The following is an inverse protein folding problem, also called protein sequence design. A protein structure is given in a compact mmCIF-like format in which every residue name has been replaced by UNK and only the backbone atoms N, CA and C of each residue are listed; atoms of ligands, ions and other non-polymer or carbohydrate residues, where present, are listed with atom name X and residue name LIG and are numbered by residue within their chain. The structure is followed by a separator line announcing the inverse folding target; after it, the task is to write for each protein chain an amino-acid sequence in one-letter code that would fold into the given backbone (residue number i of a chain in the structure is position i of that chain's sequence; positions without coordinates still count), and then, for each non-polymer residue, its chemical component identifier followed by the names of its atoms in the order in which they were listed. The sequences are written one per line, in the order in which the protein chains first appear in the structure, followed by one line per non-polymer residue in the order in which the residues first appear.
data_IF_626047567845
#
_entry.id   IF_626047567845
#
_cell.length_a   1.000
_cell.length_b   1.000
_cell.length_c   1.000
_cell.angle_alpha   90.00
_cell.angle_beta   90.00
_cell.angle_gamma   90.00
#
_symmetry.space_group_name_H-M   'P 1'
#
loop_
_entity.id
_entity.type
_entity.pdbx_description
1 polymer ?
#
# COMPACT_ATOMS: atom_id res chain seq x y z
N UNK A 1 3.79 15.67 13.49
CA UNK A 1 4.42 14.56 13.12
C UNK A 1 4.37 13.45 13.23
N UNK A 2 4.44 12.49 12.16
CA UNK A 2 4.61 11.19 12.29
C UNK A 2 5.33 10.56 13.21
N UNK A 3 5.30 9.12 13.64
CA UNK A 3 5.87 8.18 14.19
C UNK A 3 5.37 6.67 13.50
N UNK A 4 6.38 5.94 13.27
CA UNK A 4 6.70 4.59 12.84
C UNK A 4 5.74 3.92 14.06
N UNK A 5 6.03 3.67 15.04
CA UNK A 5 5.36 3.06 16.39
C UNK A 5 3.54 3.24 15.94
N UNK A 6 3.23 4.65 15.86
CA UNK A 6 1.92 4.90 15.73
C UNK A 6 1.05 4.20 14.55
N UNK A 7 2.33 5.07 13.48
CA UNK A 7 1.51 4.16 11.65
C UNK A 7 1.17 2.50 11.84
N UNK A 8 2.70 1.85 12.44
CA UNK A 8 2.29 0.54 12.78
C UNK A 8 1.15 0.28 13.28
N UNK A 9 0.84 0.65 14.48
CA UNK A 9 -0.42 0.37 15.15
C UNK A 9 -1.76 0.18 14.84
N UNK A 10 -1.58 1.37 13.61
CA UNK A 10 -2.93 2.27 13.02
C UNK A 10 -2.51 0.84 12.06
N UNK A 11 -2.19 0.84 10.89
CA UNK A 11 -1.74 -0.62 9.84
C UNK A 11 -2.46 -1.77 10.51
N UNK A 12 -1.63 -2.07 11.72
CA UNK A 12 -2.86 -3.28 12.26
C UNK A 12 -3.83 -3.69 12.58
N UNK A 13 -4.73 -2.84 12.64
CA UNK A 13 -6.08 -2.62 12.68
C UNK A 13 -7.23 -2.83 11.91
N UNK A 14 -6.56 -3.25 10.29
CA UNK A 14 -7.22 -2.82 9.31
C UNK A 14 -6.73 -3.99 8.54
N UNK A 15 -8.04 -4.53 7.49
CA UNK A 15 -7.44 -5.48 6.89
C UNK A 15 -7.84 -4.63 5.36
N UNK A 16 -7.46 -5.81 3.95
CA UNK A 16 -7.62 -4.97 2.32
C UNK A 16 -9.27 -4.24 2.34
N UNK A 17 -10.30 -4.93 2.91
CA UNK A 17 -11.50 -4.24 2.87
C UNK A 17 -11.63 -2.84 3.54
N UNK A 18 -10.67 -3.12 4.72
CA UNK A 18 -11.07 -1.30 5.27
C UNK A 18 -9.99 -0.55 4.87
N UNK A 19 -9.09 -0.54 3.73
CA UNK A 19 -8.07 0.36 3.12
C UNK A 19 -9.12 1.78 3.13
N UNK A 20 -10.21 2.23 2.72
CA UNK A 20 -10.53 3.57 2.71
C UNK A 20 -10.42 4.39 4.17
N UNK A 21 -11.02 3.11 5.45
CA UNK A 21 -10.50 3.80 6.40
C UNK A 21 -8.95 3.91 6.80
N UNK A 22 -8.72 2.98 6.77
CA UNK A 22 -6.91 3.02 6.71
C UNK A 22 -6.30 4.94 6.29
N UNK A 23 -7.03 5.16 5.19
CA UNK A 23 -6.35 6.35 4.21
C UNK A 23 -7.49 7.15 5.12
N UNK A 24 -8.10 7.26 5.43
CA UNK A 24 -8.87 8.52 6.45
C UNK A 24 -8.09 8.65 7.33
N UNK A 25 -7.57 7.69 8.12
CA UNK A 25 -7.15 8.00 9.51
C UNK A 25 -5.77 8.38 9.25
N UNK A 26 -5.11 7.73 8.11
CA UNK A 26 -3.81 8.99 7.50
C UNK A 26 -3.91 9.66 7.20
N UNK A 27 -4.83 10.48 6.76
CA UNK A 27 -5.38 12.19 6.54
C UNK A 27 -5.67 12.70 7.94
N UNK A 28 -5.92 12.16 8.99
CA UNK A 28 -6.33 12.27 10.29
C UNK A 28 -4.91 12.63 11.05
N UNK A 29 -3.79 11.73 10.52
CA UNK A 29 -2.99 11.93 11.59
C UNK A 29 -1.53 12.81 10.79
N UNK A 30 -2.16 13.78 9.48
CA UNK A 30 -1.38 14.51 9.26
C UNK A 30 -0.48 13.92 7.69
N UNK A 31 -0.93 12.96 7.54
CA UNK A 31 -0.09 12.23 6.10
C UNK A 31 -0.84 12.78 4.76
N UNK A 32 0.11 13.14 4.11
CA UNK A 32 -0.10 13.75 2.83
C UNK A 32 0.25 12.80 1.74
N UNK A 33 1.25 11.89 1.96
CA UNK A 33 1.38 10.73 1.02
C UNK A 33 2.35 9.60 1.64
N UNK A 34 1.85 8.53 1.53
CA UNK A 34 1.93 7.29 1.75
C UNK A 34 2.46 6.45 0.38
N UNK A 35 3.83 5.87 0.41
CA UNK A 35 4.13 5.16 -0.77
C UNK A 35 4.64 3.78 -0.66
N UNK A 36 4.02 3.13 -1.48
CA UNK A 36 4.92 1.41 -1.31
C UNK A 36 5.47 1.24 -2.65
N UNK A 37 7.00 0.88 -2.59
CA UNK A 37 7.79 0.22 -3.77
C UNK A 37 7.98 -1.30 -3.73
N UNK A 38 6.79 -1.51 -4.27
CA UNK A 38 6.88 -3.21 -4.62
C UNK A 38 8.37 -3.88 -5.02
N UNK A 39 9.07 -2.71 -5.86
CA UNK A 39 10.33 -3.91 -6.23
C UNK A 39 11.41 -3.75 -4.68
N UNK A 40 11.60 -2.97 -3.59
CA UNK A 40 12.72 -2.75 -3.56
C UNK A 40 11.75 -2.98 -1.64
N UNK A 41 10.55 -3.08 -1.68
CA UNK A 41 9.61 -3.10 -0.01
C UNK A 41 10.13 -1.78 0.63
N UNK A 42 10.41 -0.57 -0.35
CA UNK A 42 10.68 0.41 0.78
C UNK A 42 9.24 1.06 0.84
N UNK A 43 8.41 1.50 2.37
CA UNK A 43 7.34 2.30 2.65
C UNK A 43 7.82 3.52 3.02
N UNK A 44 7.35 5.00 2.73
CA UNK A 44 7.76 6.06 2.67
C UNK A 44 6.37 6.84 2.83
N UNK A 45 6.16 7.26 4.26
CA UNK A 45 5.51 8.11 4.75
C UNK A 45 5.98 9.81 4.99
N UNK A 46 4.76 10.28 4.51
CA UNK A 46 5.38 11.92 4.38
C UNK A 46 4.57 12.82 4.73
N UNK A 47 4.60 13.75 6.02
CA UNK A 47 3.51 14.61 6.62
C UNK A 47 3.61 16.48 5.88
N UNK A 48 2.27 16.89 6.39
CA UNK A 48 1.97 18.09 5.72
C UNK A 48 3.55 19.18 6.01
N UNK A 49 4.49 18.88 6.99
CA UNK A 49 5.82 19.40 6.80
C UNK A 49 6.95 19.42 5.69
N UNK A 50 6.18 18.04 5.10
CA UNK A 50 7.54 17.44 4.25
C UNK A 50 8.19 16.36 4.68
N UNK A 51 8.29 16.45 6.19
CA UNK A 51 9.12 15.08 6.96
C UNK A 51 9.01 13.62 6.62
N UNK A 52 9.91 13.15 6.19
CA UNK A 52 9.99 11.62 6.01
C UNK A 52 9.78 10.53 6.85
N UNK A 53 9.16 9.69 6.67
CA UNK A 53 9.28 8.11 7.87
C UNK A 53 9.41 7.26 6.57
N UNK A 54 10.16 5.76 7.16
CA UNK A 54 10.83 4.73 5.84
C UNK A 54 10.33 3.57 7.21
N UNK A 55 10.14 2.60 6.35
CA UNK A 55 10.35 1.69 7.07
C UNK A 55 10.12 0.08 5.52
N UNK A 56 10.64 -0.83 6.06
CA UNK A 56 10.28 -2.19 5.30
C UNK A 56 9.05 -2.58 5.28
N UNK A 57 8.45 -2.56 4.29
CA UNK A 57 7.65 -3.55 3.80
C UNK A 57 7.75 -4.66 2.64
N UNK A 58 6.37 -5.18 2.16
CA UNK A 58 6.68 -6.09 1.66
C UNK A 58 7.45 -6.12 0.21
N UNK A 59 8.63 -6.80 -0.06
CA UNK A 59 9.23 -7.18 -1.54
C UNK A 59 8.56 -7.98 -2.31
N UNK A 60 7.82 -7.39 -3.52
CA UNK A 60 7.58 -9.13 -4.43
C UNK A 60 8.59 -9.56 -5.06
N UNK A 61 8.64 -10.86 -5.19
CA UNK A 61 9.32 -11.69 -5.78
C UNK A 61 9.56 -11.83 -7.54
N UNK A 62 7.92 -11.72 -7.81
CA UNK A 62 7.78 -11.57 -9.50
C UNK A 62 8.97 -10.03 -9.82
N UNK A 63 9.14 -10.29 -11.07
CA UNK A 63 9.35 -9.17 -12.18
C UNK A 63 8.14 -7.82 -11.66
N UNK A 64 8.59 -7.16 -11.65
CA UNK A 64 7.46 -5.88 -12.19
C UNK A 64 7.07 -6.15 -13.76
N UNK A 65 5.72 -6.09 -14.17
CA UNK A 65 5.41 -5.69 -15.46
C UNK A 65 6.02 -4.60 -16.18
N UNK A 66 6.01 -4.54 -17.11
CA UNK A 66 6.90 -3.44 -18.04
C UNK A 66 5.90 -2.18 -18.81
N UNK A 67 4.26 -2.74 -18.60
CA UNK A 67 2.99 -2.09 -19.24
C UNK A 67 2.13 -2.23 -18.17
N UNK A 68 1.12 -1.51 -18.05
CA UNK A 68 0.17 -1.72 -17.22
C UNK A 68 -1.38 -2.27 -17.61
N UNK A 69 -1.95 -3.58 -17.28
CA UNK A 69 -2.98 -3.87 -17.24
C UNK A 69 -3.85 -3.24 -16.39
N UNK A 70 -4.90 -2.53 -16.83
CA UNK A 70 -5.98 -1.54 -16.36
C UNK A 70 -7.15 -2.16 -15.75
N UNK A 71 -7.48 -3.44 -16.56
CA UNK A 71 -8.13 -4.72 -16.08
C UNK A 71 -8.07 -5.17 -15.36
N UNK A 72 -6.68 -6.20 -15.68
CA UNK A 72 -6.18 -6.84 -13.76
C UNK A 72 -6.09 -6.07 -12.78
N UNK A 73 -5.58 -5.07 -12.91
CA UNK A 73 -5.39 -4.04 -11.62
C UNK A 73 -7.05 -3.95 -11.15
N UNK A 74 -7.73 -3.83 -11.80
CA UNK A 74 -9.01 -3.53 -11.02
C UNK A 74 -10.03 -4.80 -10.77
N UNK A 75 -9.51 -6.15 -11.65
CA UNK A 75 -9.65 -7.17 -10.64
C UNK A 75 -8.97 -7.99 -9.28
N UNK A 76 -7.69 -7.45 -9.38
CA UNK A 76 -7.07 -7.62 -8.29
C UNK A 76 -7.60 -6.74 -7.16
N UNK A 77 -7.44 -5.46 -7.46
CA UNK A 77 -8.33 -4.48 -6.34
C UNK A 77 -9.41 -5.26 -5.74
N UNK A 78 -10.17 -5.90 -6.78
CA UNK A 78 -11.63 -5.63 -6.44
C UNK A 78 -11.45 -7.35 -5.39
N UNK A 79 -10.55 -7.94 -5.64
CA UNK A 79 -10.49 -9.25 -4.78
C UNK A 79 -9.89 -9.48 -4.04
N UNK A 80 -9.14 -8.43 -3.59
CA UNK A 80 -8.37 -7.60 -2.14
C UNK A 80 -9.14 -7.36 -1.19
N UNK A 81 -10.20 -6.45 -1.72
CA UNK A 81 -11.34 -5.59 -0.84
C UNK A 81 -12.26 -6.85 -0.67
N UNK A 82 -12.35 -7.72 -1.63
CA UNK A 82 -13.63 -8.72 -0.83
C UNK A 82 -12.63 -10.05 0.18
N UNK A 83 -11.72 -9.59 0.74
CA UNK A 83 -10.86 -10.62 1.41
C UNK A 83 -10.70 -11.95 0.56
N UNK A 84 -10.54 -11.75 -0.86
CA UNK A 84 -9.90 -13.08 -1.38
C UNK A 84 -8.54 -13.34 -1.86
N UNK A 85 -7.81 -11.99 -1.49
CA UNK A 85 -6.49 -12.04 -1.61
C UNK A 85 -6.07 -11.21 -0.18
N UNK A 86 -4.58 -11.88 1.03
CA UNK A 86 -4.22 -11.45 1.61
C UNK A 86 -3.29 -10.46 0.74
N UNK A 87 -2.44 -9.72 1.81
CA UNK A 87 -1.80 -8.31 1.27
C UNK A 87 -0.59 -9.36 0.37
N UNK A 88 0.63 -9.96 0.98
CA UNK A 88 1.22 -10.41 -0.16
C UNK A 88 0.87 -10.80 -1.33
N UNK A 89 -0.20 -11.32 -1.28
CA UNK A 89 -0.85 -12.28 -2.78
C UNK A 89 -1.01 -10.67 -3.16
N UNK A 90 -2.22 -10.25 -2.61
CA UNK A 90 -2.38 -8.82 -3.31
C UNK A 90 -0.99 -8.14 -4.51
N UNK A 91 0.60 -7.96 -3.61
CA UNK A 91 1.32 -7.23 -3.88
C UNK A 91 1.65 -7.51 -5.27
N UNK A 92 2.04 -9.26 -4.93
CA UNK A 92 2.31 -9.89 -6.20
C UNK A 92 1.80 -9.90 -7.53
N UNK A 93 -0.04 -10.18 -7.22
CA UNK A 93 -0.76 -9.83 -8.29
C UNK A 93 -0.69 -8.70 -8.88
N UNK A 94 -0.42 -7.60 -8.45
CA UNK A 94 -0.39 -6.01 -8.92
C UNK A 94 0.94 -5.75 -9.78
N UNK A 95 1.96 -6.56 -8.72
CA UNK A 95 3.37 -6.51 -9.75
C UNK A 95 3.21 -7.26 -11.15
N UNK A 96 2.15 -8.30 -11.30
CA UNK A 96 2.26 -8.87 -12.72
C UNK A 96 1.21 -7.89 -13.58
N UNK A 97 0.63 -6.98 -13.23
CA UNK A 97 -0.39 -6.42 -13.84
C UNK A 97 0.22 -4.74 -13.91
N UNK A 98 1.53 -4.42 -13.47
CA UNK A 98 1.79 -3.24 -13.35
C UNK A 98 0.55 -2.08 -12.28
N UNK A 99 0.06 -2.46 -11.21
CA UNK A 99 -0.60 -1.67 -10.61
C UNK A 99 -0.05 -1.18 -9.67
N UNK A 100 -0.10 0.30 -9.72
CA UNK A 100 0.35 0.33 -8.19
C UNK A 100 -0.72 -0.14 -7.37
N UNK A 101 -0.19 -0.50 -5.90
CA UNK A 101 -0.73 -0.64 -4.58
C UNK A 101 -1.52 0.54 -4.10
N UNK A 102 -1.54 1.99 -4.64
CA UNK A 102 -1.24 3.23 -4.28
C UNK A 102 -1.46 3.92 -5.15
N UNK A 103 -2.79 4.02 -5.82
CA UNK A 103 -3.06 4.77 -7.30
C UNK A 103 -4.52 5.02 -6.69
#
# INVERSE_FOLDING_TARGET
MLQLQTIGVVEGQFSGPDFPKLIQTFKEMGMVKHTVSLETGLVTYTDFSGDTLQQTGYRVQTPIALSSDKVQVQLDLSAHQADQMIFPEFCEAMAKSRGCPLG
#
